data_IF_273286126486
#
_entry.id   IF_273286126486
#
_cell.length_a   1.000
_cell.length_b   1.000
_cell.length_c   1.000
_cell.angle_alpha   90.00
_cell.angle_beta   90.00
_cell.angle_gamma   90.00
#
_symmetry.space_group_name_H-M   'P 1'
#
loop_
_entity.id
_entity.type
_entity.pdbx_description
1 polymer ?
#
# COMPACT_ATOMS: atom_id res chain seq x y z
N UNK A 1 49.08 25.46 -7.12
CA UNK A 1 48.15 24.46 -6.70
C UNK A 1 47.60 24.03 -7.81
N UNK A 2 47.27 22.81 -8.04
CA UNK A 2 46.87 22.53 -9.32
C UNK A 2 45.14 22.35 -8.51
N UNK A 3 44.02 22.98 -8.72
CA UNK A 3 42.00 22.60 -8.37
C UNK A 3 42.06 21.43 -8.87
N UNK A 4 42.09 20.62 -7.28
CA UNK A 4 41.47 19.49 -7.94
C UNK A 4 40.19 19.78 -8.47
N UNK A 5 40.00 19.10 -9.60
CA UNK A 5 38.84 18.39 -9.79
C UNK A 5 37.73 17.84 -9.14
N UNK A 6 37.25 18.32 -8.87
CA UNK A 6 36.01 16.47 -7.94
C UNK A 6 35.10 16.45 -9.10
N UNK A 7 35.35 14.86 -8.76
CA UNK A 7 34.86 14.21 -10.07
C UNK A 7 33.59 13.89 -9.45
N UNK A 8 32.64 14.46 -10.68
CA UNK A 8 31.19 14.00 -10.32
C UNK A 8 30.79 12.66 -10.26
N UNK A 9 30.10 12.00 -9.46
CA UNK A 9 29.51 10.72 -9.29
C UNK A 9 28.03 10.94 -10.09
N UNK A 10 27.77 10.36 -11.33
CA UNK A 10 26.92 10.19 -12.78
C UNK A 10 25.75 9.31 -11.60
N UNK A 11 24.75 9.73 -11.26
CA UNK A 11 23.32 8.55 -11.28
C UNK A 11 23.26 7.82 -12.37
N UNK A 12 22.79 6.50 -12.55
CA UNK A 12 22.17 6.00 -13.50
C UNK A 12 20.82 6.43 -13.96
N UNK A 13 20.14 6.72 -15.40
CA UNK A 13 19.84 7.44 -15.83
C UNK A 13 18.24 6.75 -15.52
N UNK A 14 17.84 5.83 -15.53
CA UNK A 14 16.59 5.59 -14.83
C UNK A 14 16.17 5.99 -13.48
N UNK A 15 17.24 6.17 -12.43
CA UNK A 15 16.75 6.80 -11.26
C UNK A 15 16.36 8.33 -10.90
N UNK A 16 16.09 9.04 -12.82
CA UNK A 16 14.76 9.89 -12.83
C UNK A 16 13.79 9.58 -12.83
N UNK A 17 13.21 8.33 -12.79
CA UNK A 17 11.79 7.93 -13.37
C UNK A 17 11.73 7.24 -11.82
N UNK A 18 12.22 7.08 -11.13
CA UNK A 18 12.17 6.65 -9.65
C UNK A 18 11.19 7.97 -9.26
N UNK A 19 10.09 8.42 -8.44
CA UNK A 19 9.27 9.29 -7.77
C UNK A 19 8.35 8.33 -6.65
N UNK A 20 8.40 8.92 -5.32
CA UNK A 20 7.95 8.74 -4.37
C UNK A 20 6.83 9.37 -3.79
N UNK A 21 5.96 10.22 -3.88
CA UNK A 21 4.97 11.85 -3.81
C UNK A 21 4.45 11.73 -2.26
N UNK A 22 4.54 10.95 -1.54
CA UNK A 22 4.27 10.56 -0.01
C UNK A 22 5.23 11.51 0.80
N UNK A 23 6.59 12.09 0.54
CA UNK A 23 7.20 12.51 0.57
C UNK A 23 7.98 13.57 -0.06
N UNK A 24 7.07 13.84 -1.11
CA UNK A 24 7.38 15.40 -2.11
C UNK A 24 7.42 16.54 -1.44
N UNK A 25 6.56 17.09 -0.10
CA UNK A 25 6.39 18.17 0.70
C UNK A 25 7.34 18.08 2.04
N UNK A 26 7.72 17.30 2.05
CA UNK A 26 8.69 16.71 3.25
C UNK A 26 9.45 18.11 3.68
N UNK A 27 10.14 18.91 2.43
CA UNK A 27 11.24 19.65 2.73
C UNK A 27 10.01 21.04 2.90
N UNK A 28 8.95 20.68 2.31
CA UNK A 28 8.23 22.40 2.75
C UNK A 28 7.77 22.09 3.66
N UNK A 29 7.48 21.21 4.14
CA UNK A 29 6.82 20.58 5.65
C UNK A 29 7.78 20.91 6.57
N UNK A 30 9.22 21.46 6.55
CA UNK A 30 10.61 21.28 8.01
C UNK A 30 10.40 22.58 7.81
N UNK A 31 10.39 23.58 6.77
CA UNK A 31 10.05 24.98 6.33
C UNK A 31 9.16 25.78 7.24
N UNK A 32 8.10 24.92 7.03
CA UNK A 32 7.22 25.83 7.90
C UNK A 32 7.09 25.22 9.23
N UNK A 33 7.47 24.72 9.61
CA UNK A 33 7.59 23.53 11.12
C UNK A 33 9.06 24.91 11.99
N UNK A 34 9.86 24.81 10.71
CA UNK A 34 10.82 26.00 11.57
C UNK A 34 10.65 27.24 11.57
N UNK A 35 9.48 27.83 11.16
CA UNK A 35 9.03 29.18 11.25
C UNK A 35 8.12 29.07 12.61
N UNK A 36 7.67 27.69 13.48
CA UNK A 36 6.68 27.55 14.46
C UNK A 36 5.86 27.52 14.58
N UNK A 37 5.32 27.10 13.28
CA UNK A 37 3.97 26.91 12.71
C UNK A 37 3.87 24.89 13.34
N UNK A 38 2.69 24.55 13.82
CA UNK A 38 1.99 23.19 14.13
C UNK A 38 1.26 22.72 12.87
N UNK A 39 1.76 21.88 12.15
CA UNK A 39 1.23 21.10 11.21
C UNK A 39 0.58 19.96 11.23
N UNK A 40 -0.44 20.11 10.97
CA UNK A 40 -1.60 19.02 11.17
C UNK A 40 -1.45 17.94 9.97
N UNK A 41 -0.54 16.57 10.27
CA UNK A 41 -0.57 15.69 9.43
C UNK A 41 -1.33 14.60 8.85
N UNK A 42 -1.86 14.48 8.15
CA UNK A 42 -2.95 14.06 7.44
C UNK A 42 -1.95 13.09 6.08
N UNK A 43 -0.58 12.76 5.80
CA UNK A 43 -0.41 12.45 4.63
C UNK A 43 0.40 11.10 5.08
N UNK A 44 0.80 10.83 6.09
CA UNK A 44 1.55 9.06 6.49
C UNK A 44 0.60 8.29 7.02
N UNK A 45 0.60 7.21 6.77
CA UNK A 45 -0.12 5.79 7.31
C UNK A 45 0.44 5.58 8.16
N UNK A 46 1.24 5.54 9.28
CA UNK A 46 1.50 4.86 10.06
C UNK A 46 0.72 5.25 11.52
N UNK A 47 0.08 3.79 11.76
CA UNK A 47 -0.67 3.99 12.55
C UNK A 47 -0.68 4.55 14.26
N UNK A 48 0.87 3.95 14.32
CA UNK A 48 1.82 3.72 15.85
C UNK A 48 1.94 5.51 16.43
N UNK A 49 1.71 6.45 15.29
CA UNK A 49 2.09 8.01 15.64
C UNK A 49 0.57 8.18 15.93
N UNK A 50 -0.74 7.57 16.05
CA UNK A 50 -2.02 8.24 16.78
C UNK A 50 -2.07 7.22 18.05
N UNK A 51 -3.21 7.20 18.52
CA UNK A 51 -4.12 6.13 19.40
C UNK A 51 -4.24 4.95 19.25
N UNK A 52 -3.52 4.13 18.59
CA UNK A 52 -3.40 2.96 17.75
C UNK A 52 -1.87 1.78 18.57
N UNK A 53 -2.40 1.59 19.74
CA UNK A 53 -0.59 0.88 20.58
C UNK A 53 -0.54 -0.70 19.86
N UNK A 54 1.08 -0.32 19.93
CA UNK A 54 0.96 -2.13 19.89
C UNK A 54 0.48 -3.55 20.38
N UNK A 55 0.17 -3.86 19.82
CA UNK A 55 -0.17 -5.08 21.09
C UNK A 55 0.98 -5.92 21.53
N UNK A 56 0.50 -5.92 23.27
CA UNK A 56 1.94 -5.96 24.30
C UNK A 56 2.23 -7.58 23.79
N UNK A 57 1.38 -8.72 23.34
CA UNK A 57 2.18 -10.01 23.81
C UNK A 57 2.95 -10.17 22.23
N UNK A 58 2.62 -9.53 20.90
CA UNK A 58 4.09 -9.18 20.11
C UNK A 58 5.17 -8.47 20.66
N UNK A 59 5.14 -7.89 21.63
CA UNK A 59 6.80 -7.12 21.85
C UNK A 59 7.14 -7.63 22.93
N UNK A 60 6.23 -8.64 23.23
CA UNK A 60 6.70 -9.99 24.57
C UNK A 60 7.64 -10.69 23.54
N UNK A 61 6.85 -11.19 22.73
CA UNK A 61 7.80 -12.33 21.54
C UNK A 61 8.90 -11.86 21.29
N UNK A 62 8.89 -10.89 21.07
CA UNK A 62 10.18 -10.04 19.85
C UNK A 62 11.00 -10.47 21.46
N UNK A 63 11.19 -9.66 22.38
CA UNK A 63 11.86 -9.47 23.51
C UNK A 63 12.70 -10.59 23.84
N UNK A 64 11.42 -11.97 23.96
CA UNK A 64 12.01 -12.85 24.37
C UNK A 64 12.52 -13.76 23.39
N UNK A 65 12.61 -13.44 21.85
CA UNK A 65 13.05 -13.68 21.11
C UNK A 65 15.19 -13.38 21.36
N UNK A 66 14.73 -12.23 21.15
CA UNK A 66 16.39 -11.16 21.60
C UNK A 66 17.03 -11.96 22.84
N UNK A 67 15.99 -12.10 23.99
CA UNK A 67 17.00 -12.72 25.25
C UNK A 67 17.18 -14.14 24.87
N UNK A 68 16.44 -14.98 24.57
CA UNK A 68 16.67 -16.34 24.39
C UNK A 68 18.21 -16.48 23.13
N UNK A 69 18.79 -15.01 22.61
CA UNK A 69 19.63 -15.54 21.79
C UNK A 69 19.56 -15.18 20.26
N UNK A 70 17.99 -15.34 19.55
CA UNK A 70 17.74 -15.05 18.06
C UNK A 70 18.27 -13.86 17.60
N UNK A 71 19.32 -13.12 17.30
CA UNK A 71 20.03 -12.43 17.22
C UNK A 71 20.61 -12.62 15.69
N UNK A 72 21.21 -13.87 15.49
CA UNK A 72 21.67 -13.92 14.45
C UNK A 72 21.08 -14.55 13.24
N UNK A 73 21.62 -14.39 11.85
CA UNK A 73 20.97 -14.32 10.71
C UNK A 73 20.38 -15.93 10.62
N UNK A 74 18.63 -15.74 10.29
CA UNK A 74 17.64 -16.49 10.41
C UNK A 74 17.60 -17.61 8.99
N UNK A 75 16.76 -17.89 9.02
CA UNK A 75 16.49 -18.65 7.06
C UNK A 75 16.21 -17.88 5.89
N UNK A 76 16.48 -18.09 4.76
CA UNK A 76 16.54 -17.10 3.67
C UNK A 76 14.78 -16.93 3.68
N UNK A 77 13.54 -17.37 3.85
CA UNK A 77 12.36 -17.63 3.36
C UNK A 77 11.66 -17.57 4.75
N UNK A 78 12.41 -17.19 5.52
CA UNK A 78 12.02 -17.21 7.26
C UNK A 78 11.95 -18.01 8.19
N UNK A 79 12.20 -18.17 9.09
CA UNK A 79 11.41 -18.62 10.34
C UNK A 79 10.61 -20.15 10.69
N UNK A 80 10.97 -21.08 10.44
CA UNK A 80 9.86 -22.35 10.45
C UNK A 80 8.63 -21.99 11.33
N UNK A 81 8.51 -21.53 13.09
CA UNK A 81 7.79 -20.86 12.99
C UNK A 81 6.73 -19.64 12.78
N UNK A 82 7.44 -19.08 11.78
CA UNK A 82 6.49 -17.71 11.20
C UNK A 82 6.23 -18.05 10.01
N UNK A 83 7.03 -18.87 9.21
CA UNK A 83 6.38 -19.23 7.47
C UNK A 83 5.13 -20.58 7.83
N UNK A 84 5.33 -21.41 9.05
CA UNK A 84 3.81 -22.19 9.24
C UNK A 84 3.08 -21.72 9.66
N UNK A 85 3.31 -20.20 10.49
CA UNK A 85 1.73 -20.04 10.91
C UNK A 85 1.35 -18.97 9.77
N UNK A 86 1.92 -18.47 9.25
CA UNK A 86 1.07 -17.75 7.33
C UNK A 86 0.64 -18.80 7.30
N UNK A 87 1.55 -20.06 6.92
CA UNK A 87 0.63 -21.19 5.90
C UNK A 87 -0.41 -21.45 6.64
N UNK A 88 -0.44 -22.25 7.58
CA UNK A 88 -1.73 -22.33 8.39
C UNK A 88 -2.92 -21.32 8.53
N UNK A 89 -2.42 -19.94 8.51
CA UNK A 89 -4.00 -18.66 8.27
C UNK A 89 -3.73 -18.29 7.25
N UNK A 90 -3.12 -18.54 5.92
CA UNK A 90 -3.85 -18.42 4.66
C UNK A 90 -4.52 -20.09 4.56
N UNK A 91 -4.62 -21.26 4.40
CA UNK A 91 -5.12 -22.32 4.54
C UNK A 91 -6.36 -22.35 5.46
N UNK A 92 -6.45 -21.61 6.77
CA UNK A 92 -7.68 -21.38 7.51
C UNK A 92 -8.63 -20.73 6.87
N UNK A 93 -7.92 -19.69 5.82
CA UNK A 93 -8.62 -18.26 4.84
C UNK A 93 -9.21 -19.07 3.67
N UNK A 94 -8.77 -20.17 3.22
CA UNK A 94 -9.45 -20.79 2.01
C UNK A 94 -8.33 -20.85 1.02
N UNK A 95 -6.69 -20.46 1.15
CA UNK A 95 -5.89 -20.75 0.58
C UNK A 95 -5.69 -21.67 -0.10
N UNK A 96 -5.72 -22.46 -1.31
CA UNK A 96 -5.08 -24.33 -1.71
C UNK A 96 -3.79 -23.89 -2.58
N UNK A 97 -3.37 -24.92 -2.77
CA UNK A 97 -2.02 -25.38 -3.69
C UNK A 97 -1.03 -24.00 -3.30
N UNK A 98 -1.03 -24.09 -2.01
CA UNK A 98 0.48 -22.99 -1.28
C UNK A 98 1.51 -23.80 -2.15
N UNK A 99 2.23 -23.06 -2.98
CA UNK A 99 3.67 -23.35 -3.41
C UNK A 99 4.97 -23.18 -2.54
N UNK A 100 4.48 -21.90 -2.07
CA UNK A 100 5.70 -21.23 -1.31
C UNK A 100 5.41 -20.05 -0.31
N UNK A 101 5.78 -20.32 1.09
CA UNK A 101 5.50 -18.99 1.81
C UNK A 101 6.90 -18.27 2.10
N UNK A 102 7.30 -17.06 1.84
CA UNK A 102 8.24 -16.27 2.58
C UNK A 102 8.23 -15.20 2.83
N UNK A 103 9.18 -14.99 4.45
CA UNK A 103 8.89 -13.62 4.81
C UNK A 103 10.28 -12.49 4.23
N UNK A 104 9.82 -11.19 4.40
CA UNK A 104 11.24 -10.00 3.82
C UNK A 104 11.09 -9.14 4.84
N UNK A 105 11.73 -8.03 4.77
CA UNK A 105 11.74 -6.68 5.50
C UNK A 105 10.56 -5.71 5.02
N UNK A 106 9.50 -6.03 5.39
CA UNK A 106 8.38 -5.76 5.03
C UNK A 106 7.59 -6.26 3.86
N UNK A 107 6.29 -5.84 3.24
CA UNK A 107 5.88 -6.19 1.97
C UNK A 107 6.70 -5.37 1.24
N UNK A 108 7.22 -4.19 1.09
CA UNK A 108 8.35 -3.70 -0.05
C UNK A 108 9.37 -4.34 -0.66
N UNK A 109 9.88 -5.03 0.59
CA UNK A 109 11.02 -5.84 0.03
C UNK A 109 10.58 -6.97 -1.04
N UNK A 110 9.44 -7.21 -0.25
CA UNK A 110 8.98 -8.79 -0.59
C UNK A 110 8.26 -8.84 -2.54
N UNK A 111 7.50 -7.62 -2.44
CA UNK A 111 6.72 -7.33 -3.83
C UNK A 111 8.37 -6.58 -4.92
N UNK A 112 9.11 -6.02 -4.35
CA UNK A 112 10.47 -5.62 -5.34
C UNK A 112 11.44 -6.94 -5.43
N UNK A 113 11.52 -7.83 -4.48
CA UNK A 113 12.04 -9.06 -5.10
C UNK A 113 11.13 -9.99 -5.84
N UNK A 114 9.65 -9.68 -6.01
CA UNK A 114 9.13 -10.60 -6.57
C UNK A 114 8.56 -9.88 -8.23
N UNK A 115 8.37 -8.86 -8.48
CA UNK A 115 8.67 -7.91 -9.56
C UNK A 115 10.00 -8.03 -10.47
N UNK A 116 11.42 -7.78 -9.31
CA UNK A 116 12.26 -8.05 -9.71
C UNK A 116 12.93 -9.30 -10.48
N UNK A 117 12.58 -10.46 -10.10
CA UNK A 117 12.19 -11.92 -10.72
C UNK A 117 11.31 -11.90 -11.72
N UNK A 118 10.20 -11.11 -12.04
CA UNK A 118 9.40 -10.98 -12.79
C UNK A 118 9.57 -10.60 -14.18
N UNK A 119 9.65 -9.42 -14.27
CA UNK A 119 9.87 -8.16 -14.88
C UNK A 119 11.49 -7.76 -15.55
N UNK A 120 11.24 -7.65 -17.42
CA UNK A 120 12.38 -7.35 -18.04
C UNK A 120 12.40 -5.98 -18.08
N UNK A 121 13.49 -5.46 -18.44
CA UNK A 121 13.48 -4.14 -18.94
C UNK A 121 12.51 -3.83 -20.50
N UNK A 122 11.65 -3.06 -20.46
CA UNK A 122 11.14 -2.39 -21.47
C UNK A 122 9.45 -3.92 -21.59
N UNK A 123 9.23 -4.85 -20.59
CA UNK A 123 7.81 -5.81 -19.93
C UNK A 123 7.38 -4.62 -19.43
N UNK A 124 5.72 -5.15 -19.10
CA UNK A 124 4.99 -4.27 -18.10
C UNK A 124 4.27 -5.20 -17.21
N UNK A 125 3.81 -4.29 -16.12
CA UNK A 125 2.94 -4.76 -15.00
C UNK A 125 1.25 -3.71 -15.29
N UNK A 126 0.33 -4.18 -15.71
CA UNK A 126 -0.95 -3.44 -15.65
C UNK A 126 -1.20 -3.12 -13.85
N UNK A 127 -1.10 -2.29 -13.72
CA UNK A 127 -0.89 -1.38 -12.07
C UNK A 127 -2.69 -0.79 -11.96
N UNK A 128 -3.04 -0.55 -10.99
CA UNK A 128 -4.17 0.67 -10.83
C UNK A 128 -4.02 1.71 -10.96
N UNK A 129 -4.41 3.10 -11.49
CA UNK A 129 -4.36 4.16 -11.28
C UNK A 129 -5.91 4.38 -10.85
N UNK A 130 -5.87 5.46 -9.34
CA UNK A 130 -4.61 5.59 -8.52
C UNK A 130 -4.18 4.05 -7.73
N UNK A 131 -2.53 4.13 -8.09
CA UNK A 131 -1.56 3.54 -7.19
C UNK A 131 -0.97 4.00 -5.75
N UNK A 132 -0.51 2.69 -4.58
CA UNK A 132 0.28 2.44 -4.15
C UNK A 132 2.15 2.92 -4.40
N UNK A 133 2.43 4.02 -4.44
CA UNK A 133 3.81 4.80 -5.54
C UNK A 133 5.00 4.04 -5.53
N UNK A 134 5.01 2.26 -4.26
CA UNK A 134 5.78 1.49 -4.13
C UNK A 134 6.53 1.25 -5.83
N UNK A 135 4.58 0.52 -6.50
CA UNK A 135 5.16 -0.30 -7.58
C UNK A 135 5.58 0.33 -8.97
N UNK A 136 4.94 1.50 -8.86
CA UNK A 136 5.44 2.44 -10.02
C UNK A 136 7.05 2.68 -9.61
N UNK A 137 7.30 3.22 -8.51
CA UNK A 137 9.23 3.29 -8.03
C UNK A 137 9.71 1.58 -8.74
N UNK A 138 9.63 0.73 -7.82
CA UNK A 138 10.21 -0.83 -8.61
C UNK A 138 10.17 -0.77 -9.72
N UNK A 139 8.76 -0.72 -10.48
CA UNK A 139 8.85 -0.61 -12.02
C UNK A 139 9.49 -0.07 -12.56
N UNK A 140 10.14 1.32 -12.25
CA UNK A 140 10.93 2.14 -13.14
C UNK A 140 12.30 1.97 -12.55
N UNK A 141 13.10 1.70 -11.24
CA UNK A 141 13.84 0.87 -11.12
C UNK A 141 14.11 -0.31 -11.98
N UNK A 142 13.28 -0.77 -12.44
CA UNK A 142 13.32 -1.94 -12.97
C UNK A 142 13.79 -1.74 -14.91
N UNK A 143 13.25 -0.68 -14.87
CA UNK A 143 13.08 -0.24 -16.76
C UNK A 143 12.11 -0.40 -17.10
N UNK A 144 10.84 -1.23 -16.72
CA UNK A 144 9.54 -1.41 -16.83
C UNK A 144 8.71 -0.36 -17.45
N UNK A 145 8.04 -0.35 -18.46
CA UNK A 145 7.02 0.24 -19.05
C UNK A 145 5.75 0.71 -18.24
N UNK A 146 5.38 2.15 -17.78
CA UNK A 146 4.88 2.08 -17.05
C UNK A 146 3.10 1.60 -17.70
N UNK A 147 2.21 0.80 -17.33
CA UNK A 147 0.94 0.06 -18.15
C UNK A 147 -0.16 0.31 -16.91
N UNK A 148 -0.92 1.44 -16.47
CA UNK A 148 -1.90 1.46 -15.47
C UNK A 148 -3.37 1.57 -16.03
N UNK A 149 -3.85 0.94 -15.16
CA UNK A 149 -5.72 0.67 -15.96
C UNK A 149 -6.39 1.78 -14.64
N UNK A 150 -7.50 2.10 -15.44
CA UNK A 150 -8.34 3.08 -14.44
C UNK A 150 -8.88 2.38 -12.80
N UNK A 151 -9.28 2.62 -12.10
CA UNK A 151 -10.22 2.54 -11.02
C UNK A 151 -11.15 3.80 -11.72
N UNK A 152 -12.46 3.31 -11.59
CA UNK A 152 -13.87 4.04 -12.23
C UNK A 152 -14.51 4.33 -10.59
N UNK A 153 -13.82 5.78 -10.21
CA UNK A 153 -14.57 6.48 -9.02
C UNK A 153 -16.27 6.43 -9.55
N UNK A 154 -17.02 6.73 -10.24
CA UNK A 154 -18.12 6.27 -10.87
C UNK A 154 -18.74 5.85 -9.98
N UNK A 155 -18.16 4.04 -10.06
CA UNK A 155 -18.44 2.88 -9.69
C UNK A 155 -17.71 2.31 -8.22
N UNK A 156 -17.12 3.70 -7.65
CA UNK A 156 -16.75 3.12 -6.12
C UNK A 156 -15.80 2.87 -6.35
N UNK A 157 -14.29 2.91 -7.26
CA UNK A 157 -13.40 2.75 -7.41
C UNK A 157 -13.13 1.38 -7.62
N UNK A 158 -13.93 0.74 -8.60
CA UNK A 158 -13.68 -0.45 -8.62
C UNK A 158 -12.45 -1.07 -9.88
N UNK A 159 -11.86 -1.77 -10.44
CA UNK A 159 -11.37 -1.33 -11.42
C UNK A 159 -11.90 -1.81 -12.64
N UNK A 160 -11.87 -0.67 -14.14
CA UNK A 160 -12.16 -0.96 -15.17
C UNK A 160 -11.84 -1.75 -15.94
N UNK A 161 -12.40 -2.61 -15.98
CA UNK A 161 -12.21 -4.05 -16.69
C UNK A 161 -12.24 -4.41 -18.20
N UNK A 162 -13.04 -3.74 -18.81
CA UNK A 162 -12.46 -3.31 -20.24
C UNK A 162 -11.02 -2.52 -20.62
N UNK A 163 -11.28 -1.13 -19.83
CA UNK A 163 -9.51 -1.09 -19.81
C UNK A 163 -8.48 -1.63 -19.79
N UNK A 164 -8.71 -2.81 -18.85
CA UNK A 164 -7.15 -3.68 -18.28
C UNK A 164 -7.63 -4.27 -19.37
N UNK A 165 -9.03 -5.12 -20.43
CA UNK A 165 -8.46 -5.40 -21.38
C UNK A 165 -7.86 -5.07 -22.52
N UNK A 166 -8.49 -3.75 -22.31
CA UNK A 166 -7.80 -3.13 -23.99
C UNK A 166 -6.29 -2.69 -23.83
N UNK A 167 -5.37 -2.45 -22.08
CA UNK A 167 -4.22 -2.24 -22.15
C UNK A 167 -3.28 -3.52 -22.06
N UNK A 168 -3.66 -4.86 -22.23
CA UNK A 168 -2.83 -6.14 -22.51
C UNK A 168 -2.28 -6.16 -23.91
N UNK A 169 -1.20 -6.66 -23.32
CA UNK A 169 -0.20 -6.84 -24.71
C UNK A 169 1.01 -7.77 -24.57
N UNK A 170 1.70 -8.14 -25.70
CA UNK A 170 2.72 -8.95 -25.49
C UNK A 170 3.39 -8.81 -24.92
N UNK A 171 4.07 -7.94 -23.93
CA UNK A 171 5.15 -7.20 -23.49
C UNK A 171 4.40 -7.09 -21.70
N UNK A 172 3.01 -7.75 -21.41
CA UNK A 172 2.10 -7.74 -20.23
C UNK A 172 2.51 -9.18 -19.36
N UNK A 173 3.04 -8.38 -18.13
CA UNK A 173 3.80 -10.47 -17.59
C UNK A 173 2.66 -10.31 -16.08
N UNK A 174 1.94 -9.04 -15.67
CA UNK A 174 1.47 -9.82 -15.04
C UNK A 174 0.67 -8.82 -14.60
N UNK A 175 -0.83 -8.60 -13.56
CA UNK A 175 -2.23 -7.91 -12.83
C UNK A 175 -2.04 -7.50 -11.81
N UNK A 176 -1.09 -6.66 -11.50
CA UNK A 176 -1.45 -6.13 -10.07
C UNK A 176 -2.89 -5.80 -9.35
N UNK A 177 -3.13 -6.27 -8.37
CA UNK A 177 -4.49 -5.36 -7.55
C UNK A 177 -4.03 -5.46 -6.23
N UNK A 178 -4.49 -3.69 -5.77
CA UNK A 178 -4.62 -3.58 -4.30
C UNK A 178 -5.86 -3.41 -3.14
N UNK A 179 -5.91 -4.22 -2.41
CA UNK A 179 -7.50 -4.41 -2.02
C UNK A 179 -7.32 -4.99 -0.68
N UNK A 180 -7.66 -4.27 0.55
CA UNK A 180 -8.54 -3.03 0.56
C UNK A 180 -7.10 -2.01 -0.10
N UNK A 181 -7.59 -0.89 -0.93
CA UNK A 181 -7.12 0.15 -1.83
C UNK A 181 -6.39 1.37 -0.94
N UNK A 182 -5.12 1.38 -1.29
CA UNK A 182 -4.45 2.77 -1.00
C UNK A 182 -3.94 3.16 -2.79
N UNK A 183 -4.52 4.45 -2.95
CA UNK A 183 -4.96 5.32 -1.53
C UNK A 183 -6.78 5.70 -1.34
N UNK A 184 -7.58 4.70 -2.34
CA UNK A 184 -8.60 5.71 -2.43
C UNK A 184 -9.89 4.85 -1.10
N UNK A 185 -9.46 3.97 -0.43
CA UNK A 185 -10.27 2.64 0.28
C UNK A 185 -10.98 2.12 -0.33
N UNK A 186 -11.04 1.87 -1.19
CA UNK A 186 -12.16 0.99 -1.61
C UNK A 186 -11.92 -0.74 -1.47
N UNK A 187 -13.30 -1.39 -1.42
CA UNK A 187 -13.00 -2.73 -1.32
C UNK A 187 -13.73 -3.60 -2.62
N UNK A 188 -12.85 -4.77 -3.27
CA UNK A 188 -13.34 -4.78 -4.42
C UNK A 188 -14.53 -5.74 -4.22
N UNK A 189 -15.47 -5.97 -5.33
CA UNK A 189 -16.89 -7.02 -5.15
C UNK A 189 -15.62 -8.29 -6.00
N UNK A 190 -17.06 -9.37 -5.03
CA UNK A 190 -16.58 -10.47 -5.61
C UNK A 190 -16.69 -10.81 -6.95
N UNK A 191 -16.99 -10.03 -7.49
CA UNK A 191 -17.35 -10.12 -9.26
C UNK A 191 -16.21 -9.58 -10.07
N UNK A 192 -16.15 -8.15 -9.39
CA UNK A 192 -14.73 -7.86 -10.24
C UNK A 192 -13.60 -8.70 -10.00
N UNK A 193 -13.40 -9.23 -8.69
CA UNK A 193 -12.00 -10.22 -8.73
C UNK A 193 -12.67 -11.39 -9.24
N UNK A 194 -13.47 -12.26 -9.76
CA UNK A 194 -13.55 -13.30 -11.04
C UNK A 194 -13.42 -12.75 -12.02
N UNK A 195 -13.71 -11.65 -12.38
CA UNK A 195 -13.71 -10.71 -13.60
C UNK A 195 -12.09 -10.58 -14.00
N UNK A 196 -11.39 -9.88 -13.28
CA UNK A 196 -9.64 -10.25 -13.17
C UNK A 196 -9.17 -11.24 -13.46
N UNK A 197 -9.64 -12.62 -12.78
CA UNK A 197 -9.68 -13.85 -13.14
C UNK A 197 -9.11 -14.23 -14.28
N UNK A 198 -10.60 -13.91 -14.91
CA UNK A 198 -10.79 -14.06 -16.47
C UNK A 198 -9.53 -13.85 -17.40
N UNK A 199 -9.52 -12.91 -17.00
CA UNK A 199 -8.74 -11.71 -17.92
C UNK A 199 -7.26 -12.43 -17.56
N UNK A 200 -6.26 -12.66 -16.19
CA UNK A 200 -5.19 -13.26 -16.22
C UNK A 200 -5.54 -14.79 -16.71
N UNK A 201 -6.75 -15.48 -16.63
CA UNK A 201 -6.53 -16.80 -17.23
C UNK A 201 -6.67 -16.75 -18.97
N UNK A 202 -7.24 -16.00 -19.76
CA UNK A 202 -6.97 -15.64 -21.10
C UNK A 202 -6.06 -15.33 -21.46
N UNK A 203 -5.00 -14.04 -20.84
CA UNK A 203 -3.76 -14.12 -21.19
C UNK A 203 -2.60 -14.50 -20.49
N UNK A 204 -2.63 -15.27 -19.38
CA UNK A 204 -1.50 -16.35 -19.22
C UNK A 204 -0.90 -15.01 -18.10
N UNK A 205 -2.06 -14.58 -17.34
CA UNK A 205 -0.90 -13.50 -16.16
C UNK A 205 -0.61 -13.83 -14.79
N UNK A 206 0.11 -13.39 -14.69
CA UNK A 206 0.12 -13.78 -13.16
C UNK A 206 -0.62 -12.56 -12.13
N UNK A 207 -1.18 -12.98 -11.01
CA UNK A 207 -1.68 -12.10 -10.36
C UNK A 207 -1.15 -11.79 -9.29
N UNK A 208 -0.92 -10.29 -8.98
CA UNK A 208 -0.04 -9.85 -7.75
C UNK A 208 -1.13 -9.26 -6.78
N UNK A 209 -1.42 -9.55 -5.24
CA UNK A 209 -2.85 -9.26 -4.63
C UNK A 209 -1.81 -8.59 -3.82
N UNK A 210 -1.69 -7.24 -3.13
CA UNK A 210 -1.50 -6.45 -2.08
C UNK A 210 -2.78 -6.38 -1.13
N UNK A 211 -3.05 -7.14 -0.03
CA UNK A 211 -4.05 -7.51 0.89
C UNK A 211 -3.37 -7.12 2.27
N UNK A 212 -2.59 -5.97 1.94
CA UNK A 212 -1.80 -5.61 3.96
C UNK A 212 -2.77 -4.88 4.29
N UNK A 213 -4.09 -4.89 4.28
CA UNK A 213 -5.40 -4.17 4.63
C UNK A 213 -6.10 -5.29 4.38
N UNK A 214 -6.16 -6.00 5.01
CA UNK A 214 -7.34 -7.23 4.81
C UNK A 214 -8.34 -7.28 5.93
N UNK A 215 -7.63 -7.32 7.14
CA UNK A 215 -8.66 -7.07 8.38
C UNK A 215 -9.24 -5.51 8.50
N UNK A 216 -8.55 -4.48 7.96
CA UNK A 216 -9.00 -3.49 7.98
C UNK A 216 -10.45 -3.39 6.78
N UNK A 217 -11.74 -4.14 6.86
CA UNK A 217 -12.78 -3.18 6.44
C UNK A 217 -13.95 -3.18 7.30
N UNK A 218 -14.56 -1.91 7.50
CA UNK A 218 -15.22 -1.26 8.51
C UNK A 218 -16.55 -0.98 8.19
N UNK A 219 -16.62 -0.77 6.07
CA UNK A 219 -17.97 -0.67 5.99
C UNK A 219 -18.90 -1.96 6.43
N UNK A 220 -19.94 -1.35 7.23
CA UNK A 220 -21.19 -2.81 7.19
C UNK A 220 -21.70 -2.99 6.10
N UNK A 221 -21.33 -4.60 6.04
CA UNK A 221 -21.70 -5.44 4.89
C UNK A 221 -20.52 -5.46 3.78
N UNK A 222 -19.48 -5.32 3.98
CA UNK A 222 -18.39 -5.14 3.45
C UNK A 222 -17.38 -6.41 4.19
N UNK A 223 -16.96 -6.98 2.97
CA UNK A 223 -15.63 -8.23 3.59
C UNK A 223 -14.86 -8.09 2.73
N UNK A 224 -13.71 -8.01 3.03
CA UNK A 224 -12.54 -8.64 1.99
C UNK A 224 -12.71 -9.95 1.95
N UNK A 225 -12.34 -9.98 0.74
CA UNK A 225 -12.34 -11.46 -0.29
C UNK A 225 -11.06 -11.60 -0.90
N UNK A 226 -10.00 -12.42 -0.43
CA UNK A 226 -8.91 -12.44 -0.84
C UNK A 226 -8.57 -13.15 -2.43
N UNK A 227 -8.20 -13.03 -3.31
CA UNK A 227 -8.39 -13.47 -4.80
C UNK A 227 -8.01 -15.06 -5.00
N UNK A 228 -6.98 -15.14 -4.08
CA UNK A 228 -6.20 -16.29 -3.79
C UNK A 228 -6.77 -17.25 -3.89
N UNK A 229 -8.71 -17.10 -2.92
CA UNK A 229 -9.41 -18.40 -2.83
C UNK A 229 -10.27 -18.73 -4.14
N UNK A 230 -10.41 -17.80 -5.00
CA UNK A 230 -11.27 -17.62 -5.67
C UNK A 230 -10.54 -19.16 -7.10
N UNK A 231 -9.44 -18.85 -6.87
CA UNK A 231 -8.89 -19.95 -8.34
C UNK A 231 -7.95 -21.09 -7.88
N UNK A 232 -7.74 -21.87 -8.21
CA UNK A 232 -6.25 -23.00 -8.16
C UNK A 232 -5.93 -23.18 -9.24
N UNK A 233 -5.91 -22.21 -10.64
CA UNK A 233 -5.56 -22.75 -11.88
C UNK A 233 -5.02 -21.81 -12.56
N UNK A 234 -5.00 -20.25 -11.52
CA UNK A 234 -3.84 -18.89 -12.01
C UNK A 234 -2.35 -19.17 -11.17
N UNK A 235 -1.53 -18.73 -11.17
CA UNK A 235 -0.80 -18.32 -10.72
C UNK A 235 -0.81 -17.21 -9.85
N UNK A 236 -1.13 -16.73 -8.29
CA UNK A 236 -1.22 -15.96 -7.49
C UNK A 236 -0.08 -15.65 -6.36
N UNK A 237 0.69 -14.81 -6.24
CA UNK A 237 1.27 -14.06 -5.41
C UNK A 237 0.56 -12.92 -4.22
N UNK A 238 -0.04 -13.32 -2.94
CA UNK A 238 -0.66 -12.42 -2.40
C UNK A 238 0.53 -11.96 -1.28
N UNK A 239 0.35 -10.51 -0.68
CA UNK A 239 1.39 -9.75 -0.40
C UNK A 239 0.54 -9.22 1.23
N UNK A 240 1.37 -9.47 2.22
CA UNK A 240 0.83 -9.23 3.46
C UNK A 240 1.82 -8.93 4.41
N UNK A 241 1.33 -8.25 5.76
CA UNK A 241 2.43 -8.34 7.13
C UNK A 241 1.81 -7.60 8.07
N UNK A 242 3.26 -7.15 9.18
CA UNK A 242 2.23 -6.60 10.26
C UNK A 242 2.27 -4.83 10.44
N UNK A 243 2.77 -4.77 9.36
CA UNK A 243 2.66 -3.26 9.44
C UNK A 243 1.29 -2.32 9.86
N UNK A 244 0.41 -3.04 9.63
CA UNK A 244 -1.25 -2.17 9.55
C UNK A 244 -2.03 -2.53 10.10
N UNK A 245 -2.41 -4.22 10.07
CA UNK A 245 -3.65 -4.49 11.36
C UNK A 245 -2.58 -5.05 12.26
N UNK A 246 -1.44 -5.24 12.35
CA UNK A 246 -0.89 -5.62 13.56
C UNK A 246 -0.30 -4.43 14.52
N UNK A 247 0.00 -3.37 13.31
CA UNK A 247 0.36 -1.65 14.38
C UNK A 247 2.21 -1.71 14.50
N UNK A 248 2.65 -2.46 13.62
CA UNK A 248 4.27 -2.41 14.13
C UNK A 248 5.20 -1.94 12.40
N UNK A 249 4.45 -1.13 12.07
CA UNK A 249 5.39 -0.77 10.45
C UNK A 249 7.04 -0.58 10.64
N UNK A 250 7.57 -0.31 11.93
CA UNK A 250 9.25 0.27 11.99
C UNK A 250 9.64 -1.20 12.00
N UNK A 251 8.92 -2.51 12.39
CA UNK A 251 9.68 -3.54 12.65
C UNK A 251 9.86 -4.49 11.35
N UNK A 252 9.27 -3.78 10.15
CA UNK A 252 9.62 -4.03 8.88
C UNK A 252 9.35 -5.87 8.64
N UNK A 253 8.22 -6.44 8.70
CA UNK A 253 7.86 -7.97 8.98
C UNK A 253 6.66 -7.52 7.55
N UNK A 254 7.14 -8.32 6.30
CA UNK A 254 6.29 -8.46 5.35
C UNK A 254 6.38 -10.30 4.83
N UNK A 255 4.84 -11.02 4.39
CA UNK A 255 5.08 -11.59 3.34
C UNK A 255 4.92 -12.12 2.43
N UNK A 256 4.63 -12.68 1.42
CA UNK A 256 4.36 -13.16 0.24
C UNK A 256 3.77 -15.38 0.16
N UNK A 257 2.44 -15.04 -0.12
CA UNK A 257 2.38 -16.47 -0.28
C UNK A 257 1.96 -16.52 -1.67
N UNK A 258 2.66 -17.62 -2.47
CA UNK A 258 2.41 -18.46 -3.88
C UNK A 258 1.75 -18.79 -3.53
N UNK A 259 0.46 -19.26 -4.66
CA UNK A 259 -0.77 -20.66 -4.80
C UNK A 259 -0.63 -20.08 -6.44
N UNK A 260 -1.34 -21.64 -6.90
CA UNK A 260 -1.57 -22.07 -8.12
C UNK A 260 -1.03 -23.15 -8.70
N UNK A 261 -0.98 -23.48 -9.94
CA UNK A 261 -0.34 -24.49 -10.24
C UNK A 261 1.09 -24.52 -10.65
N UNK A 262 2.17 -25.83 -9.15
CA UNK A 262 3.13 -26.36 -9.24
C UNK A 262 4.36 -25.64 -10.81
N UNK A 263 3.65 -26.17 -11.89
CA UNK A 263 4.84 -26.34 -13.07
C UNK A 263 4.64 -24.45 -13.78
N UNK A 264 3.18 -23.93 -13.44
CA UNK A 264 3.09 -22.17 -13.88
C UNK A 264 4.17 -21.41 -12.98
N UNK A 265 4.80 -21.78 -11.38
CA UNK A 265 4.91 -20.98 -10.37
C UNK A 265 6.64 -21.69 -10.05
N UNK A 266 7.06 -22.37 -10.22
CA UNK A 266 8.38 -23.20 -10.06
C UNK A 266 9.60 -22.33 -10.33
N UNK A 267 9.55 -22.27 -11.59
CA UNK A 267 11.10 -21.24 -12.12
C UNK A 267 10.93 -19.94 -11.63
N UNK A 268 9.69 -19.43 -11.71
CA UNK A 268 9.40 -17.93 -11.04
C UNK A 268 9.68 -18.08 -9.72
N UNK A 269 9.18 -18.85 -8.78
CA UNK A 269 9.86 -18.95 -7.38
C UNK A 269 11.67 -19.44 -7.07
N UNK A 270 12.33 -20.26 -8.03
CA UNK A 270 13.31 -20.55 -7.69
C UNK A 270 14.47 -18.69 -7.93
N UNK A 271 13.64 -18.07 -9.02
CA UNK A 271 14.38 -17.07 -9.11
C UNK A 271 13.77 -15.90 -8.17
N UNK A 272 13.00 -15.95 -7.13
CA UNK A 272 12.64 -15.07 -6.41
C UNK A 272 13.52 -16.31 -4.88
N UNK A 273 13.72 -17.08 -4.29
CA UNK A 273 14.09 -17.31 -3.93
C UNK A 273 16.34 -17.28 -3.74
N UNK A 274 16.14 -17.63 -4.61
CA UNK A 274 17.70 -16.85 -5.35
C UNK A 274 17.53 -15.74 -4.50
N UNK A 275 17.06 -14.44 -4.78
CA UNK A 275 17.10 -13.20 -4.68
C UNK A 275 17.16 -12.95 -2.78
N UNK A 276 15.90 -13.47 -2.63
CA UNK A 276 15.90 -13.99 -0.70
C UNK A 276 17.47 -14.52 -0.12
N UNK A 277 17.91 -15.73 -0.85
CA UNK A 277 19.58 -15.98 -0.10
C UNK A 277 20.24 -15.00 -0.39
N UNK A 278 20.35 -14.28 -1.47
CA UNK A 278 21.75 -13.45 -1.55
C UNK A 278 21.27 -12.02 -0.35
N UNK A 279 20.22 -11.50 -0.12
CA UNK A 279 19.95 -10.68 1.05
C UNK A 279 20.27 -11.51 2.59
N UNK A 280 20.20 -12.70 2.26
CA UNK A 280 20.58 -13.35 3.47
C UNK A 280 19.10 -14.08 4.31
N UNK A 281 18.81 -12.92 5.73
CA UNK A 281 17.29 -13.33 6.23
C UNK A 281 16.57 -11.89 5.90
N UNK A 282 15.20 -12.35 6.33
CA UNK A 282 14.57 -10.74 7.31
C UNK A 282 14.66 -10.63 8.45
N UNK A 283 15.03 -9.58 9.03
CA UNK A 283 14.93 -9.39 10.49
C UNK A 283 14.26 -10.16 11.70
N UNK A 284 15.68 -11.61 11.97
CA UNK A 284 15.05 -12.68 12.95
C UNK A 284 14.38 -12.61 14.30
N UNK A 285 14.58 -11.43 15.12
CA UNK A 285 14.14 -11.41 16.38
C UNK A 285 12.10 -11.19 16.09
N UNK A 286 12.23 -10.16 14.99
CA UNK A 286 10.51 -10.12 14.69
C UNK A 286 10.09 -10.89 14.40
N UNK A 287 10.95 -12.05 13.08
CA UNK A 287 10.42 -12.56 12.55
C UNK A 287 9.45 -13.59 13.54
N UNK A 288 9.69 -13.87 14.73
CA UNK A 288 9.19 -14.38 16.36
C UNK A 288 7.75 -13.53 16.44
N UNK A 289 7.52 -12.45 15.93
CA UNK A 289 5.82 -12.12 16.62
C UNK A 289 5.11 -12.52 15.68
N UNK A 290 5.81 -13.01 14.09
CA UNK A 290 4.47 -13.32 13.39
C UNK A 290 3.50 -14.38 13.92
N UNK A 291 3.82 -15.45 14.90
CA UNK A 291 3.00 -16.58 15.45
C UNK A 291 2.08 -16.02 16.10
N UNK A 292 2.44 -15.00 16.68
CA UNK A 292 1.74 -14.08 18.10
C UNK A 292 0.52 -13.86 17.63
N UNK A 293 0.97 -13.00 16.28
CA UNK A 293 0.04 -12.18 15.69
C UNK A 293 -0.67 -12.73 14.83
N UNK A 294 -0.57 -13.82 14.67
CA UNK A 294 -1.64 -14.78 13.24
C UNK A 294 -2.39 -15.00 14.26
N UNK A 295 -2.20 -16.03 15.36
CA UNK A 295 -2.72 -16.92 16.16
C UNK A 295 -3.23 -16.31 17.96
N UNK A 296 -2.59 -15.43 18.14
CA UNK A 296 -2.51 -15.25 19.50
C UNK A 296 -4.10 -13.54 19.71
N UNK A 297 -4.69 -13.18 20.52
CA UNK A 297 -5.31 -12.35 20.98
C UNK A 297 -5.77 -11.29 19.83
N UNK A 298 -6.54 -11.04 19.40
CA UNK A 298 -7.08 -10.35 17.97
C UNK A 298 -7.97 -8.91 18.69
N UNK A 299 -7.95 -8.73 19.85
CA UNK A 299 -8.53 -7.53 20.44
C UNK A 299 -8.84 -6.16 19.79
N UNK A 300 -7.33 -6.02 19.63
CA UNK A 300 -7.22 -4.80 18.93
C UNK A 300 -7.74 -4.35 17.90
N UNK A 301 -8.39 -5.58 17.03
CA UNK A 301 -8.74 -5.03 15.70
C UNK A 301 -10.23 -4.60 15.69
N UNK A 302 -11.03 -5.10 16.47
CA UNK A 302 -12.56 -4.30 16.45
C UNK A 302 -12.61 -3.18 17.23
N UNK A 303 -11.26 -2.79 17.74
CA UNK A 303 -10.70 -1.86 18.45
C UNK A 303 -10.86 -0.59 17.85
N UNK A 304 -9.41 -0.85 17.11
CA UNK A 304 -9.09 -0.54 15.55
C UNK A 304 -10.41 -0.36 14.68
N UNK A 305 -11.15 -0.91 14.44
CA UNK A 305 -12.03 -1.12 13.43
C UNK A 305 -13.41 -0.14 13.65
N UNK A 306 -13.80 -0.01 15.06
CA UNK A 306 -14.69 1.21 15.42
C UNK A 306 -14.32 2.44 15.39
N UNK A 307 -12.86 2.71 16.40
CA UNK A 307 -11.78 3.85 15.52
C UNK A 307 -12.00 4.55 14.26
N UNK A 308 -11.82 3.66 13.27
CA UNK A 308 -11.58 3.73 11.27
C UNK A 308 -13.04 4.36 10.95
N UNK A 309 -13.90 3.37 11.26
CA UNK A 309 -15.42 3.60 10.85
C UNK A 309 -15.73 5.15 11.44
N UNK A 310 -15.79 5.56 12.58
CA UNK A 310 -16.37 7.05 13.10
C UNK A 310 -15.43 8.09 12.19
N UNK A 311 -14.02 7.83 12.06
CA UNK A 311 -13.09 8.54 11.53
C UNK A 311 -13.41 9.09 10.01
N UNK A 312 -14.11 7.97 9.17
CA UNK A 312 -14.59 7.96 7.94
C UNK A 312 -16.02 8.54 8.09
N UNK A 313 -16.18 8.30 8.93
CA UNK A 313 -18.02 9.07 8.80
C UNK A 313 -17.65 10.65 8.88
N UNK A 314 -16.86 10.89 9.94
CA UNK A 314 -16.77 12.56 9.98
C UNK A 314 -15.75 12.85 8.85
N UNK A 315 -14.64 12.45 7.50
CA UNK A 315 -14.37 12.36 6.46
C UNK A 315 -15.34 12.47 5.20
N UNK A 316 -16.29 11.64 5.38
CA UNK A 316 -17.68 11.93 4.00
C UNK A 316 -18.16 13.09 4.34
N UNK A 317 -18.47 12.99 6.00
CA UNK A 317 -19.36 14.32 6.44
C UNK A 317 -18.96 15.46 6.27
N UNK A 318 -17.46 15.78 6.47
CA UNK A 318 -17.20 16.73 6.07
C UNK A 318 -16.87 16.88 4.60
N UNK A 319 -16.22 15.99 3.56
CA UNK A 319 -16.28 15.91 2.48
C UNK A 319 -17.39 16.59 1.39
N UNK A 320 -18.89 16.14 2.73
CA UNK A 320 -20.56 16.61 2.06
C UNK A 320 -20.78 18.05 1.76
N UNK A 321 -19.89 18.44 2.77
CA UNK A 321 -20.09 20.29 3.52
C UNK A 321 -19.20 21.16 2.71
N UNK A 322 -18.10 20.42 2.10
CA UNK A 322 -17.12 20.99 1.62
C UNK A 322 -17.11 21.52 0.35
N UNK A 323 -17.56 22.46 -0.45
CA UNK A 323 -17.93 23.26 -1.76
C UNK A 323 -16.43 22.99 -2.37
N UNK A 324 -16.69 22.67 -3.77
CA UNK A 324 -15.73 21.55 -4.92
C UNK A 324 -15.19 20.85 -4.19
N UNK A 325 -15.58 19.97 -3.68
CA UNK A 325 -15.39 18.35 -3.23
C UNK A 325 -15.98 17.13 -3.28
N UNK A 326 -15.79 16.21 -3.31
CA UNK A 326 -17.18 14.94 -4.00
C UNK A 326 -15.97 13.81 -3.18
N UNK A 327 -16.61 12.99 -2.66
CA UNK A 327 -15.47 12.34 -1.55
C UNK A 327 -16.61 10.37 -2.29
N UNK A 328 -15.91 9.62 -2.95
CA UNK A 328 -16.70 7.93 -2.88
C UNK A 328 -16.22 7.72 -1.26
N UNK A 329 -17.22 7.33 -0.52
CA UNK A 329 -17.27 6.83 0.76
C UNK A 329 -16.07 5.61 0.60
N UNK A 330 -15.04 5.75 1.23
CA UNK A 330 -13.84 4.35 1.89
C UNK A 330 -14.31 3.54 2.49
N UNK A 331 -13.90 1.94 1.89
CA UNK A 331 -15.11 0.67 2.92
C UNK A 331 -13.99 0.19 3.93
N UNK A 332 -12.96 0.48 3.39
CA UNK A 332 -11.24 -0.36 3.93
C UNK A 332 -10.15 0.45 4.06
N UNK A 333 -9.39 0.10 4.73
CA UNK A 333 -7.81 0.84 4.93
C UNK A 333 -8.02 2.23 6.43
N UNK A 334 -7.55 3.03 5.75
CA UNK A 334 -7.16 4.66 6.75
C UNK A 334 -6.95 5.27 5.63
N UNK A 335 -7.62 5.33 4.48
CA UNK A 335 -7.31 6.41 3.35
C UNK A 335 -8.66 6.78 2.56
N UNK A 336 -8.82 8.08 2.54
CA UNK A 336 -9.73 8.71 1.68
C UNK A 336 -9.22 9.49 0.49
N UNK A 337 -9.73 9.49 -0.82
CA UNK A 337 -9.35 10.52 -2.21
C UNK A 337 -10.37 11.34 -2.51
N UNK A 338 -10.71 12.28 -1.79
CA UNK A 338 -11.65 13.19 -2.43
C UNK A 338 -11.22 13.99 -3.64
N UNK A 339 -12.34 14.14 -4.62
CA UNK A 339 -11.73 14.75 -6.08
C UNK A 339 -12.43 16.40 -5.43
N UNK A 340 -11.30 17.40 -6.34
CA UNK A 340 -11.31 18.67 -6.13
C UNK A 340 -11.85 19.57 -7.42
N UNK A 341 -12.71 20.10 -7.62
CA UNK A 341 -13.47 20.88 -8.67
C UNK A 341 -12.66 21.95 -8.84
N UNK A 342 -11.29 22.08 -8.98
CA UNK A 342 -10.68 23.82 -8.80
C UNK A 342 -9.84 23.63 -9.84
N UNK A 343 -9.71 25.19 -10.49
CA UNK A 343 -8.68 25.38 -11.83
C UNK A 343 -7.55 24.96 -11.34
N UNK A 344 -6.81 25.00 -9.90
CA UNK A 344 -5.06 24.73 -9.76
C UNK A 344 -5.69 23.03 -10.00
N UNK A 345 -4.28 22.69 -10.35
CA UNK A 345 -3.23 21.66 -10.20
C UNK A 345 -3.09 21.20 -8.69
N UNK A 346 -3.16 19.85 -8.25
CA UNK A 346 -3.46 19.30 -7.11
C UNK A 346 -1.98 19.16 -6.54
N UNK A 347 -0.96 19.37 -6.51
CA UNK A 347 0.38 19.87 -6.53
C UNK A 347 0.14 20.79 -5.68
N UNK A 348 -0.10 22.18 -6.63
CA UNK A 348 -0.12 23.85 -5.97
C UNK A 348 -0.89 23.93 -4.89
N UNK A 349 -1.75 23.06 -4.89
CA UNK A 349 -3.42 22.81 -4.25
C UNK A 349 -2.37 22.55 -2.49
N UNK A 350 -1.82 21.47 -2.61
CA UNK A 350 -1.38 20.36 -1.19
C UNK A 350 -0.40 22.05 -1.15
N UNK A 351 0.56 22.28 -1.88
CA UNK A 351 1.95 23.36 -1.03
C UNK A 351 1.16 24.37 -0.71
N UNK A 352 -0.22 25.00 -0.86
CA UNK A 352 -0.60 26.33 -1.11
C UNK A 352 -0.96 26.36 0.34
N UNK A 353 -2.39 24.98 0.94
CA UNK A 353 -2.85 24.66 1.93
C UNK A 353 -1.51 24.60 3.16
N UNK A 354 -0.65 24.03 3.06
CA UNK A 354 0.63 23.62 3.77
C UNK A 354 0.88 25.16 4.29
N UNK A 355 1.65 25.61 3.39
CA UNK A 355 2.09 27.01 3.78
C UNK A 355 1.06 27.97 4.16
N UNK A 356 -0.44 27.58 3.75
CA UNK A 356 -1.01 28.82 4.16
C UNK A 356 -2.21 28.34 5.85
N UNK A 357 -2.64 27.33 6.19
CA UNK A 357 -2.76 26.34 6.95
C UNK A 357 -2.79 25.54 7.30
N UNK A 358 -1.30 25.17 7.48
CA UNK A 358 -0.68 24.39 7.75
C UNK A 358 -1.05 22.74 8.31
N UNK A 359 -1.94 22.72 7.15
CA UNK A 359 -2.39 21.24 7.12
C UNK A 359 -1.43 20.43 5.74
N UNK A 360 -1.24 19.31 5.99
CA UNK A 360 -0.40 18.50 5.36
C UNK A 360 -0.72 17.06 4.42
N UNK A 361 -1.88 17.21 3.32
CA UNK A 361 -2.08 16.02 2.69
C UNK A 361 -1.06 15.85 1.74
N UNK A 362 -1.54 14.83 0.54
CA UNK A 362 -0.76 13.99 -0.37
C UNK A 362 -1.32 14.41 -1.65
N UNK A 363 -0.88 15.04 -2.78
CA UNK A 363 -1.79 15.11 -4.03
C UNK A 363 -1.81 13.96 -4.82
N UNK A 364 -2.76 13.86 -5.47
CA UNK A 364 -3.24 12.73 -6.02
C UNK A 364 -2.60 12.31 -7.48
N UNK A 365 -1.89 13.42 -8.11
CA UNK A 365 -1.17 13.15 -9.17
C UNK A 365 -0.45 12.40 -8.76
N UNK A 366 0.41 12.39 -7.36
CA UNK A 366 1.45 12.14 -7.15
C UNK A 366 1.38 9.97 -6.89
N UNK A 367 -0.35 9.60 -6.85
CA UNK A 367 -0.68 8.41 -6.92
C UNK A 367 -1.06 7.81 -8.17
N UNK A 368 -0.67 8.99 -9.24
CA UNK A 368 -0.75 8.34 -10.75
C UNK A 368 -2.54 8.14 -11.41
N UNK A 369 -2.73 9.47 -10.55
CA UNK A 369 -4.54 9.35 -10.90
C UNK A 369 -4.40 9.79 -12.19
N UNK A 370 -5.72 9.19 -12.95
CA UNK A 370 -6.06 9.87 -14.21
C UNK A 370 -5.81 10.80 -14.49
N UNK A 371 -5.26 11.12 -16.01
CA UNK A 371 -5.10 12.59 -16.79
C UNK A 371 -6.40 14.01 -16.97
N UNK A 372 -6.64 15.09 -16.21
CA UNK A 372 -7.30 15.71 -15.90
C UNK A 372 -8.14 15.84 -14.95
N UNK A 373 -7.91 14.72 -13.99
CA UNK A 373 -8.67 14.74 -12.58
C UNK A 373 -7.63 15.49 -11.61
N UNK A 374 -8.69 15.78 -10.20
CA UNK A 374 -7.76 16.36 -9.31
C UNK A 374 -8.19 15.81 -8.02
N UNK A 375 -7.26 15.42 -7.12
CA UNK A 375 -7.61 14.47 -6.12
C UNK A 375 -6.34 14.99 -4.88
N UNK A 376 -7.11 14.46 -3.74
CA UNK A 376 -5.70 14.94 -2.57
C UNK A 376 -5.96 13.32 -1.82
N UNK A 377 -5.05 12.73 -1.23
CA UNK A 377 -5.37 11.65 -0.27
C UNK A 377 -4.89 12.27 0.85
N UNK A 378 -6.24 11.63 1.87
CA UNK A 378 -6.48 12.15 3.38
C UNK A 378 -6.09 10.88 3.97
N UNK A 379 -5.35 10.74 5.10
CA UNK A 379 -4.89 9.67 6.42
C UNK A 379 -5.96 9.74 7.15
N UNK A 380 -6.93 9.59 7.76
CA UNK A 380 -7.95 9.83 8.88
C UNK A 380 -7.68 8.88 10.09
N UNK A 381 -6.16 8.68 10.21
CA UNK A 381 -5.68 7.96 11.54
C UNK A 381 -5.69 9.14 12.82
N UNK A 382 -5.64 10.44 12.79
CA UNK A 382 -5.61 11.07 13.86
C UNK A 382 -6.87 11.11 14.00
N UNK A 383 -6.78 11.60 15.92
CA UNK A 383 -7.46 11.70 16.33
C UNK A 383 -9.01 12.90 15.96
N UNK A 384 -10.57 12.28 16.38
CA UNK A 384 -11.37 12.80 15.77
C UNK A 384 -11.93 14.52 15.68
N UNK A 385 -10.75 15.05 17.26
CA UNK A 385 -10.82 16.34 17.17
C UNK A 385 -9.66 17.09 16.05
N UNK A 386 -8.46 16.18 15.57
CA UNK A 386 -7.34 16.41 15.25
C UNK A 386 -7.80 16.83 13.95
N UNK A 387 -9.04 15.52 13.32
CA UNK A 387 -9.62 15.71 11.96
C UNK A 387 -10.10 16.80 11.95
N UNK A 388 -10.96 16.86 13.19
CA UNK A 388 -12.37 18.39 12.64
C UNK A 388 -11.74 19.23 12.47
N UNK A 389 -10.39 19.43 13.39
CA UNK A 389 -9.60 21.16 13.36
C UNK A 389 -9.15 21.29 11.91
N UNK A 390 -8.36 19.65 10.62
CA UNK A 390 -7.77 19.90 9.83
C UNK A 390 -8.84 20.09 9.14
N UNK A 391 -10.17 19.05 9.03
CA UNK A 391 -10.67 19.43 7.69
C UNK A 391 -11.56 21.17 7.48
N UNK A 392 -11.54 21.60 8.81
CA UNK A 392 -12.58 22.96 9.07
C UNK A 392 -10.81 24.12 7.71
N UNK A 393 -9.70 23.81 8.60
CA UNK A 393 -8.79 24.72 7.35
C UNK A 393 -8.67 24.48 6.35
N UNK A 394 -9.27 23.22 5.82
CA UNK A 394 -9.23 22.74 4.67
C UNK A 394 -10.23 24.12 3.97
N UNK A 395 -11.33 23.47 4.58
CA UNK A 395 -12.76 24.12 4.10
C UNK A 395 -12.71 25.90 3.95
N UNK A 396 -11.99 26.34 4.69
CA UNK A 396 -11.48 28.03 5.06
C UNK A 396 -11.06 28.03 4.03
N UNK A 397 -9.70 27.04 3.80
CA UNK A 397 -9.13 27.41 2.71
C UNK A 397 -9.55 27.48 0.94
N UNK A 398 -10.22 26.72 0.88
CA UNK A 398 -11.06 26.53 -0.13
C UNK A 398 -12.11 27.77 -0.51
N UNK A 399 -12.87 28.01 0.63
CA UNK A 399 -13.70 29.46 0.81
C UNK A 399 -12.80 30.87 0.22
N UNK A 400 -11.58 30.81 1.11
CA UNK A 400 -11.01 32.06 0.95
C UNK A 400 -10.76 32.24 -0.61
N UNK A 401 -9.80 30.63 -0.86
CA UNK A 401 -9.06 31.37 -2.27
C UNK A 401 -10.11 30.88 -3.51
N UNK A 402 -11.53 29.98 -3.29
CA UNK A 402 -11.81 30.00 -4.53
C UNK A 402 -13.26 31.13 -4.73
N UNK A 403 -13.41 31.56 -2.97
CA UNK A 403 -14.81 32.88 -3.17
C UNK A 403 -15.83 31.92 -3.47
N UNK A 404 -16.21 30.68 -2.57
CA UNK A 404 -17.06 29.65 -2.62
C UNK A 404 -17.96 29.84 -1.33
#
# INVERSE_FOLDING_TARGET
>A
MPTKTVMEVVAAKRMANVRYAIRDLAVVADEVAREGHKILYLNIGDPCKFDFPTPPHMIEAVEKAMRDGHNGYGESLGIKPAVDAIRHRAEAHGFNDIQSVFVGYGSGEVIDSCLTALVNAGENVLTPSPEYPLYGAVLAKLGAVPNAYDLDESNGWEPDVDDIKGKVNDKTRALLLINPNNPTGAVYSKRTLEQLLEIARQYNLVILADEIYDKLVYEPGAKHISIATLAQDIPIITFNGLSKAYLVPGWRIGWAVATGPREALHHYLEAVHRLLRARLSAPHPFQHAIKPALEGPQDHIPVMLEKLCRRAQITQDWAKRTPRMSLVAPKGAFYAQPSLDIPDDDLTFVTDLLKQKHVLVVHGSGFGQKAGTKHVRIVFLPQENVLEAAYEKIGEFIRERYRV
#
